data_IF_577236838960
#
_entry.id   IF_577236838960
#
_cell.length_a   1.000
_cell.length_b   1.000
_cell.length_c   1.000
_cell.angle_alpha   90.00
_cell.angle_beta   90.00
_cell.angle_gamma   90.00
#
_symmetry.space_group_name_H-M   'P 1'
#
loop_
_entity.id
_entity.type
_entity.pdbx_description
1 polymer ?
#
# COMPACT_ATOMS: atom_id res chain seq x y z
N UNK A 1 -10.18 8.16 -21.26
CA UNK A 1 -9.31 6.59 -21.01
C UNK A 1 -9.73 5.91 -22.35
N UNK A 2 -9.17 4.86 -22.93
CA UNK A 2 -8.98 3.88 -24.21
C UNK A 2 -9.37 2.83 -23.50
N UNK A 3 -10.52 2.10 -24.56
CA UNK A 3 -11.27 0.87 -24.40
C UNK A 3 -10.00 -0.11 -24.12
N UNK A 4 -9.98 -0.80 -23.55
CA UNK A 4 -9.29 -2.28 -23.23
C UNK A 4 -7.92 -2.17 -22.73
N UNK A 5 -8.00 -0.37 -22.17
CA UNK A 5 -6.29 -0.36 -21.25
C UNK A 5 -6.69 -0.73 -19.93
N UNK A 6 -6.20 -1.38 -19.13
CA UNK A 6 -6.24 -1.42 -17.50
C UNK A 6 -6.91 -0.35 -17.04
N UNK A 7 -7.63 -0.01 -15.72
CA UNK A 7 -7.50 1.43 -14.97
C UNK A 7 -6.03 1.36 -14.52
N UNK A 8 -5.68 2.67 -14.80
CA UNK A 8 -4.27 3.22 -14.47
C UNK A 8 -4.13 4.04 -13.94
N UNK A 9 -2.99 4.19 -12.70
CA UNK A 9 -3.21 5.53 -12.09
C UNK A 9 -3.00 6.76 -12.13
N UNK A 10 -2.46 6.31 -13.57
CA UNK A 10 -2.44 7.89 -14.72
C UNK A 10 -3.95 8.03 -15.11
N UNK A 11 -5.00 7.69 -14.67
CA UNK A 11 -6.27 8.32 -14.65
C UNK A 11 -7.04 9.20 -13.79
N UNK A 12 -6.62 8.43 -12.83
CA UNK A 12 -6.62 9.76 -11.41
C UNK A 12 -5.63 10.97 -11.45
N UNK A 13 -4.54 11.23 -11.93
CA UNK A 13 -4.10 11.93 -12.12
C UNK A 13 -4.49 12.85 -13.20
N UNK A 14 -5.78 12.14 -14.28
CA UNK A 14 -6.27 13.52 -14.86
C UNK A 14 -7.62 14.05 -14.07
N UNK A 15 -8.28 13.08 -13.02
CA UNK A 15 -9.37 13.49 -12.35
C UNK A 15 -8.60 14.12 -11.62
N UNK A 16 -7.95 14.42 -10.87
CA UNK A 16 -7.59 15.41 -9.79
C UNK A 16 -6.70 16.61 -10.50
N UNK A 17 -5.87 16.55 -11.78
CA UNK A 17 -5.33 17.99 -12.17
C UNK A 17 -6.62 18.75 -12.74
N UNK A 18 -7.52 18.09 -13.36
CA UNK A 18 -8.85 18.69 -13.62
C UNK A 18 -9.80 19.03 -12.68
N UNK A 19 -9.61 18.29 -11.39
CA UNK A 19 -10.64 18.73 -10.81
C UNK A 19 -11.80 18.27 -11.03
N UNK A 20 -12.15 17.17 -11.17
CA UNK A 20 -13.77 16.34 -11.74
C UNK A 20 -13.81 15.31 -10.72
N UNK A 21 -14.73 14.87 -10.72
CA UNK A 21 -15.10 13.46 -10.41
C UNK A 21 -15.45 12.19 -10.95
N UNK A 22 -15.37 12.44 -12.56
CA UNK A 22 -15.29 11.15 -13.49
C UNK A 22 -14.88 11.89 -14.75
N UNK A 23 -14.62 10.98 -15.70
CA UNK A 23 -14.52 11.55 -17.30
C UNK A 23 -15.21 10.36 -18.41
N UNK A 24 -15.17 10.65 -19.09
CA UNK A 24 -15.93 9.70 -20.48
C UNK A 24 -14.64 8.66 -20.96
N UNK A 25 -14.86 7.59 -20.82
CA UNK A 25 -14.34 6.51 -21.76
C UNK A 25 -14.32 6.59 -23.18
N UNK A 26 -13.48 6.59 -24.00
CA UNK A 26 -13.61 6.34 -25.79
C UNK A 26 -12.91 5.59 -26.04
N UNK A 27 -13.50 5.05 -27.21
CA UNK A 27 -12.87 4.21 -28.12
C UNK A 27 -11.46 4.63 -28.88
N UNK A 28 -11.34 4.20 -30.20
CA UNK A 28 -10.33 4.52 -30.78
C UNK A 28 -11.19 5.94 -31.91
N UNK A 29 -12.40 5.56 -32.31
CA UNK A 29 -12.98 6.26 -33.28
C UNK A 29 -13.54 7.50 -32.38
N UNK A 30 -13.24 7.63 -30.81
CA UNK A 30 -13.60 8.62 -29.93
C UNK A 30 -15.07 8.79 -29.60
N UNK A 31 -15.63 7.43 -29.73
CA UNK A 31 -17.36 7.51 -29.35
C UNK A 31 -16.97 6.83 -27.73
N UNK A 32 -17.87 7.62 -26.94
CA UNK A 32 -18.06 7.35 -25.81
C UNK A 32 -18.62 5.84 -25.39
N UNK A 33 -17.69 5.20 -24.47
CA UNK A 33 -17.97 3.48 -24.56
C UNK A 33 -18.60 3.17 -22.68
N UNK A 34 -17.93 4.21 -21.79
CA UNK A 34 -18.25 3.94 -20.63
C UNK A 34 -17.47 5.20 -19.77
N UNK A 35 -17.99 5.19 -18.46
CA UNK A 35 -17.40 6.29 -17.73
C UNK A 35 -16.51 5.54 -16.54
N UNK A 36 -15.23 6.64 -15.76
CA UNK A 36 -14.66 6.45 -14.84
C UNK A 36 -14.63 7.44 -13.97
N UNK A 37 -14.74 7.09 -12.69
CA UNK A 37 -14.68 7.67 -11.51
C UNK A 37 -13.80 8.02 -10.56
N UNK A 38 -14.07 8.98 -9.67
CA UNK A 38 -13.24 8.68 -7.96
C UNK A 38 -13.66 7.69 -7.49
N UNK A 39 -14.77 7.05 -7.92
CA UNK A 39 -15.06 5.80 -6.71
C UNK A 39 -14.64 4.96 -7.41
N UNK A 40 -14.47 4.41 -8.48
CA UNK A 40 -13.67 3.15 -9.20
C UNK A 40 -12.01 3.40 -9.15
N UNK A 41 -11.44 4.73 -8.63
CA UNK A 41 -10.02 4.98 -8.26
C UNK A 41 -10.21 4.09 -7.10
N UNK A 42 -10.76 4.71 -6.10
CA UNK A 42 -11.06 4.12 -4.45
C UNK A 42 -11.42 2.59 -4.57
N UNK A 43 -12.06 1.62 -5.51
CA UNK A 43 -12.02 0.57 -5.60
C UNK A 43 -10.83 0.12 -5.94
N UNK A 44 -10.21 0.30 -6.97
CA UNK A 44 -8.43 0.29 -7.53
C UNK A 44 -7.67 0.03 -6.06
N UNK A 45 -7.91 1.33 -5.19
CA UNK A 45 -7.20 1.65 -4.12
C UNK A 45 -7.23 0.71 -3.12
N UNK A 46 -8.40 0.45 -2.52
CA UNK A 46 -9.02 -0.83 -1.50
C UNK A 46 -8.33 -2.12 -1.78
N UNK A 47 -8.35 -2.39 -3.58
CA UNK A 47 -8.00 -3.64 -3.72
C UNK A 47 -6.12 -4.21 -3.54
N UNK A 48 -5.28 -2.84 -4.27
CA UNK A 48 -4.09 -2.81 -4.18
C UNK A 48 -3.72 -2.83 -2.42
N UNK A 49 -4.45 -2.22 -1.44
CA UNK A 49 -3.74 -1.82 -0.64
C UNK A 49 -4.29 -2.77 0.54
N UNK A 50 -4.84 -4.15 0.45
CA UNK A 50 -6.22 -4.89 0.69
C UNK A 50 -6.05 -4.98 2.29
N UNK A 51 -6.51 -3.37 2.05
CA UNK A 51 -7.61 -2.82 3.18
C UNK A 51 -9.01 -3.35 3.32
N UNK A 52 -9.15 -4.19 3.03
CA UNK A 52 -10.51 -5.20 3.26
C UNK A 52 -10.39 -6.27 4.02
N UNK A 53 -8.95 -6.80 3.95
CA UNK A 53 -8.53 -8.00 4.74
C UNK A 53 -8.06 -7.49 6.34
N UNK A 54 -8.58 -7.55 7.43
CA UNK A 54 -8.49 -7.09 8.57
C UNK A 54 -6.69 -7.75 9.02
N UNK A 55 -5.94 -7.28 8.46
CA UNK A 55 -4.70 -7.74 9.13
C UNK A 55 -3.80 -6.85 10.08
N UNK A 56 -2.92 -6.89 9.91
CA UNK A 56 -2.24 -6.16 10.30
C UNK A 56 -1.06 -5.49 9.44
N UNK A 57 -0.86 -4.00 10.14
CA UNK A 57 -0.56 -2.49 8.73
C UNK A 57 0.70 -1.99 9.27
N UNK A 58 2.30 -2.62 9.54
CA UNK A 58 2.93 -1.90 9.52
C UNK A 58 4.23 -1.27 8.81
N UNK A 59 3.91 0.09 9.36
CA UNK A 59 4.78 1.72 8.62
C UNK A 59 6.31 1.51 9.21
N UNK A 60 7.32 1.26 8.20
CA UNK A 60 8.75 1.75 8.40
C UNK A 60 9.55 2.85 7.35
N UNK A 61 10.36 3.61 8.10
CA UNK A 61 11.05 4.47 7.32
C UNK A 61 12.69 3.22 7.36
N UNK A 62 12.95 3.13 6.24
CA UNK A 62 14.32 2.44 5.83
C UNK A 62 15.11 3.17 4.97
N UNK A 63 16.38 2.96 4.71
CA UNK A 63 16.99 3.09 3.85
C UNK A 63 17.08 2.61 2.32
N UNK A 64 16.86 3.62 1.45
CA UNK A 64 16.74 3.29 0.00
C UNK A 64 17.72 3.06 -0.56
N UNK A 65 18.25 1.14 -0.75
CA UNK A 65 18.81 0.37 -1.10
C UNK A 65 18.39 -0.84 -2.26
N UNK A 66 19.02 -1.47 -2.38
CA UNK A 66 18.95 -2.55 -3.12
C UNK A 66 18.62 -3.89 -1.86
N UNK A 67 17.28 -4.64 -1.97
CA UNK A 67 17.70 -5.08 -0.81
C UNK A 67 16.56 -5.40 0.43
N UNK A 68 16.46 -3.90 0.87
CA UNK A 68 15.54 -3.01 1.91
C UNK A 68 14.50 -3.56 2.04
N UNK A 69 13.52 -3.81 1.31
CA UNK A 69 12.20 -4.32 1.40
C UNK A 69 12.41 -6.31 1.39
N UNK A 70 12.97 -6.62 1.23
CA UNK A 70 13.27 -7.86 0.75
C UNK A 70 13.55 -8.17 2.52
N UNK A 71 14.58 -7.72 3.28
CA UNK A 71 14.93 -7.84 4.59
C UNK A 71 13.90 -8.00 5.50
N UNK A 72 12.63 -6.62 5.12
CA UNK A 72 11.70 -6.80 5.67
C UNK A 72 10.56 -7.65 5.90
N UNK A 73 10.47 -8.12 4.46
CA UNK A 73 9.58 -9.26 4.11
C UNK A 73 10.22 -10.34 4.42
N UNK A 74 11.30 -10.85 4.75
CA UNK A 74 11.89 -12.24 5.05
C UNK A 74 11.41 -12.02 6.57
N UNK A 75 12.04 -10.91 7.25
CA UNK A 75 11.42 -11.09 8.71
C UNK A 75 10.20 -11.21 8.36
N UNK A 76 9.29 -10.19 8.04
CA UNK A 76 7.79 -11.25 8.60
C UNK A 76 7.74 -12.70 7.92
N UNK A 77 7.86 -13.23 6.75
CA UNK A 77 7.97 -14.35 6.48
C UNK A 77 8.21 -15.38 7.48
N UNK A 78 9.14 -15.44 7.80
CA UNK A 78 10.18 -16.14 9.13
C UNK A 78 9.18 -15.83 10.25
N UNK A 79 8.37 -15.12 10.63
CA UNK A 79 7.62 -15.17 11.47
C UNK A 79 6.22 -15.45 11.40
N UNK A 80 5.72 -16.24 10.01
CA UNK A 80 4.56 -16.56 9.58
C UNK A 80 3.72 -15.69 8.84
N UNK A 81 3.68 -14.69 8.59
CA UNK A 81 3.29 -13.85 8.34
C UNK A 81 3.25 -13.52 6.92
N UNK A 82 1.80 -13.37 6.20
CA UNK A 82 1.84 -13.60 4.65
C UNK A 82 1.18 -11.81 4.25
N UNK A 83 2.11 -11.43 3.35
CA UNK A 83 2.03 -10.53 3.06
C UNK A 83 1.04 -10.11 2.14
N UNK A 84 -0.07 -9.15 1.98
CA UNK A 84 -1.24 -9.00 1.15
C UNK A 84 -0.43 -8.04 0.36
N UNK A 85 0.26 -6.68 0.98
CA UNK A 85 0.16 -5.56 -0.07
C UNK A 85 1.74 -5.17 0.60
N UNK A 86 2.28 -4.34 -0.44
CA UNK A 86 3.69 -3.64 -0.07
C UNK A 86 4.10 -2.27 -0.95
N UNK A 87 3.58 -1.45 0.09
CA UNK A 87 3.44 0.20 -0.86
C UNK A 87 5.29 1.21 -0.42
N UNK A 88 5.52 1.57 -1.38
CA UNK A 88 6.87 2.59 -0.63
C UNK A 88 6.58 3.78 -1.21
N UNK A 89 6.39 4.98 -0.11
CA UNK A 89 6.43 6.34 -0.60
C UNK A 89 8.12 6.96 -0.30
N UNK A 90 8.14 8.48 -0.81
CA UNK A 90 9.30 9.41 -0.89
C UNK A 90 8.92 10.79 -0.08
N UNK A 91 7.56 10.20 0.43
CA UNK A 91 6.95 11.90 0.65
C UNK A 91 7.43 11.74 2.07
N UNK A 92 7.86 12.91 2.54
CA UNK A 92 8.07 14.00 3.74
C UNK A 92 9.37 12.41 4.31
N UNK A 93 10.59 12.37 3.81
CA UNK A 93 11.53 11.30 4.06
C UNK A 93 12.55 12.00 3.82
N UNK A 94 13.66 11.95 5.19
CA UNK A 94 15.20 12.68 4.70
C UNK A 94 15.80 11.89 2.90
N UNK A 95 16.45 12.48 2.45
CA UNK A 95 17.19 12.40 1.35
C UNK A 95 17.84 10.98 1.83
N UNK A 96 18.34 9.65 1.13
CA UNK A 96 18.60 8.27 1.00
C UNK A 96 17.99 7.43 2.19
N UNK A 97 16.65 7.92 2.01
CA UNK A 97 15.42 6.92 2.76
C UNK A 97 14.27 7.10 2.13
N UNK A 98 13.27 6.22 2.83
CA UNK A 98 12.05 5.85 2.07
C UNK A 98 11.24 5.12 3.22
N UNK A 99 9.21 5.50 3.10
CA UNK A 99 8.82 4.86 3.56
C UNK A 99 8.18 3.49 3.29
N UNK A 100 8.01 2.27 3.93
CA UNK A 100 7.36 0.87 3.63
C UNK A 100 6.20 0.77 4.17
N UNK A 101 4.96 0.92 3.80
CA UNK A 101 3.92 0.36 4.47
C UNK A 101 3.70 -1.10 4.19
N UNK A 102 3.59 -2.12 4.92
CA UNK A 102 3.67 -3.57 4.42
C UNK A 102 2.10 -4.01 5.46
N UNK A 103 1.40 -4.41 4.62
CA UNK A 103 0.26 -5.46 5.09
C UNK A 103 -0.30 -6.43 5.14
N UNK A 104 -0.13 -7.20 6.11
CA UNK A 104 0.33 -8.68 6.44
C UNK A 104 -1.13 -9.29 6.93
N UNK A 105 -1.27 -10.54 7.04
CA UNK A 105 -2.86 -11.76 7.62
C UNK A 105 -1.76 -13.16 8.01
N UNK A 106 -2.26 -13.58 8.84
CA UNK A 106 -1.93 -14.59 9.12
C UNK A 106 -0.97 -15.03 10.19
N UNK A 107 -0.54 -14.01 10.77
CA UNK A 107 0.22 -13.98 11.68
C UNK A 107 -0.18 -14.41 13.00
N UNK A 108 0.32 -15.20 13.98
CA UNK A 108 -0.14 -15.53 15.54
C UNK A 108 0.54 -14.06 16.15
N UNK A 109 -0.70 -14.10 16.74
CA UNK A 109 -0.41 -12.32 17.63
C UNK A 109 0.30 -12.91 18.80
N UNK A 110 0.32 -13.74 19.31
CA UNK A 110 1.23 -14.40 20.26
C UNK A 110 3.13 -14.11 19.59
N UNK A 111 3.06 -13.99 18.20
CA UNK A 111 4.55 -13.60 17.47
C UNK A 111 4.49 -12.41 17.37
N UNK A 112 4.06 -11.32 17.53
CA UNK A 112 3.70 -9.78 17.21
C UNK A 112 4.68 -9.27 17.78
N UNK A 113 4.87 -9.49 19.60
CA UNK A 113 6.20 -8.52 20.42
C UNK A 113 7.49 -9.39 19.44
N UNK A 114 8.15 -10.49 19.11
CA UNK A 114 9.18 -10.97 18.99
C UNK A 114 9.17 -10.34 17.11
N UNK A 115 8.06 -10.33 16.62
CA UNK A 115 8.49 -9.79 15.34
C UNK A 115 9.05 -8.36 14.98
N UNK A 116 8.02 -7.71 15.59
CA UNK A 116 8.27 -5.95 16.09
C UNK A 116 9.71 -5.95 16.95
N UNK A 117 10.00 -6.47 17.67
CA UNK A 117 12.25 -6.26 18.00
C UNK A 117 12.57 -6.43 16.89
N UNK A 118 12.61 -7.59 15.97
CA UNK A 118 13.27 -8.04 14.93
C UNK A 118 13.35 -7.09 13.65
N UNK A 119 12.12 -6.96 13.41
CA UNK A 119 11.31 -5.54 12.77
C UNK A 119 11.85 -3.99 12.94
N UNK A 120 12.17 -3.83 14.45
CA UNK A 120 13.19 -2.51 14.34
C UNK A 120 14.93 -2.47 15.10
N UNK A 121 15.41 -3.96 14.60
CA UNK A 121 16.22 -3.76 14.39
C UNK A 121 16.56 -3.37 13.08
N UNK A 122 16.27 -3.44 11.79
CA UNK A 122 16.27 -3.56 10.38
C UNK A 122 15.64 -2.22 10.23
N UNK A 123 14.75 -1.62 10.60
CA UNK A 123 14.28 -0.33 10.04
C UNK A 123 13.87 0.31 11.42
N UNK A 124 13.77 1.95 11.25
CA UNK A 124 12.37 2.86 12.12
C UNK A 124 11.11 2.29 11.94
N UNK A 125 10.87 1.79 12.88
CA UNK A 125 9.15 1.63 12.54
C UNK A 125 8.13 3.19 13.27
N UNK A 126 7.38 3.01 12.55
CA UNK A 126 6.37 4.56 12.33
C UNK A 126 5.38 4.08 13.09
N UNK A 127 4.40 3.19 12.69
CA UNK A 127 3.19 3.00 13.13
C UNK A 127 3.18 1.45 12.76
N UNK A 128 2.12 0.55 13.97
CA UNK A 128 1.68 -0.67 13.67
C UNK A 128 0.12 -0.28 14.04
N UNK A 129 -0.70 -0.87 12.87
CA UNK A 129 -2.21 -1.13 13.25
C UNK A 129 -2.78 -2.44 13.27
N UNK A 130 -3.21 -3.24 14.24
CA UNK A 130 -4.35 -4.45 14.20
C UNK A 130 -6.01 -3.97 13.82
N UNK A 131 -5.93 -4.27 13.02
CA UNK A 131 -7.38 -3.93 12.62
C UNK A 131 -8.23 -5.19 12.65
N UNK A 132 -7.67 -6.14 13.38
CA UNK A 132 -8.51 -7.48 13.99
C UNK A 132 -8.94 -6.65 15.30
N UNK A 133 -7.75 -6.60 16.24
CA UNK A 133 -7.80 -6.43 17.30
C UNK A 133 -8.43 -4.50 17.63
N UNK A 134 -8.84 -3.96 16.62
CA UNK A 134 -8.85 -2.36 16.89
C UNK A 134 -7.49 -1.76 17.35
N UNK A 135 -6.08 -2.21 17.57
CA UNK A 135 -5.27 -1.53 18.13
C UNK A 135 -4.38 -0.88 17.40
N UNK A 136 -3.58 0.73 17.71
CA UNK A 136 -2.74 1.09 17.22
C UNK A 136 -1.57 1.53 18.11
N UNK A 137 -0.24 1.27 18.02
CA UNK A 137 0.92 2.14 18.08
C UNK A 137 1.33 3.08 17.32
N UNK A 138 2.04 4.27 17.61
CA UNK A 138 2.76 5.56 16.76
C UNK A 138 4.01 5.15 17.82
N UNK A 139 5.23 4.84 16.51
CA UNK A 139 6.77 5.14 17.45
C UNK A 139 7.28 6.14 16.87
#
# INVERSE_FOLDING_TARGET
VGVGQPLEITDAEVLLANKISGAPVVDAAGKVVGTITQSDIFRVLIALTGIGDRGIQIAFMTQDRPGSIKDLADIIRNHGGRMVSILTSYDNVPEGFRKVYIRMYGLDRAKLPALKEELAKAAKLLYLVDHRENRREIY
#
